data_IF_660784161854
#
_entry.id   IF_660784161854
#
_cell.length_a   1.000
_cell.length_b   1.000
_cell.length_c   1.000
_cell.angle_alpha   90.00
_cell.angle_beta   90.00
_cell.angle_gamma   90.00
#
_symmetry.space_group_name_H-M   'P 1'
#
loop_
_entity.id
_entity.type
_entity.pdbx_description
1 polymer ?
#
# COMPACT_ATOMS: atom_id res chain seq x y z
N UNK A 1 -12.50 9.40 10.20
CA UNK A 1 -13.31 8.95 8.73
C UNK A 1 -14.21 7.70 9.23
N UNK A 2 -13.11 6.23 9.60
CA UNK A 2 -13.88 5.42 10.28
C UNK A 2 -15.11 5.40 10.93
N UNK A 3 -15.00 6.32 11.49
CA UNK A 3 -15.90 6.05 13.23
C UNK A 3 -17.85 6.70 12.03
N UNK A 4 -17.31 7.12 10.96
CA UNK A 4 -18.41 7.96 10.56
C UNK A 4 -19.54 6.74 9.66
N UNK A 5 -18.17 5.68 8.77
CA UNK A 5 -18.67 4.82 8.33
C UNK A 5 -19.22 4.04 9.02
N UNK A 6 -18.81 3.34 10.40
CA UNK A 6 -18.70 2.32 11.54
C UNK A 6 -20.75 2.90 11.88
N UNK A 7 -20.81 4.37 11.86
CA UNK A 7 -22.32 4.42 12.28
C UNK A 7 -22.81 4.60 11.12
N UNK A 8 -22.71 4.14 9.73
CA UNK A 8 -23.67 4.70 8.62
C UNK A 8 -24.85 3.05 8.56
N UNK A 9 -25.79 3.47 8.58
CA UNK A 9 -26.88 2.80 8.69
C UNK A 9 -26.75 1.85 7.10
N UNK A 10 -27.08 0.52 7.21
CA UNK A 10 -27.21 -0.60 6.28
C UNK A 10 -28.15 0.22 4.94
N UNK A 11 -29.51 0.78 5.55
CA UNK A 11 -30.55 1.18 4.74
C UNK A 11 -29.91 2.45 3.75
N UNK A 12 -28.41 2.91 3.95
CA UNK A 12 -28.10 3.85 2.66
C UNK A 12 -26.75 3.19 2.16
N UNK A 13 -26.91 2.01 2.00
CA UNK A 13 -25.74 1.19 0.87
C UNK A 13 -26.56 0.20 0.27
N UNK A 14 -26.08 -0.12 -0.98
CA UNK A 14 -26.61 -1.07 -1.99
C UNK A 14 -27.12 -2.42 -1.46
N UNK A 15 -26.05 -2.75 -0.84
CA UNK A 15 -25.53 -4.41 0.23
C UNK A 15 -25.54 -3.86 1.27
N UNK A 16 -25.48 -5.34 2.13
CA UNK A 16 -25.16 -5.07 3.21
C UNK A 16 -23.22 -5.19 3.86
N UNK A 17 -23.19 -5.84 2.56
CA UNK A 17 -21.51 -6.19 2.55
C UNK A 17 -20.75 -4.83 1.96
N UNK A 18 -21.46 -4.04 1.55
CA UNK A 18 -20.58 -2.68 1.07
C UNK A 18 -20.58 -1.89 2.50
N UNK A 19 -20.57 -2.43 3.67
CA UNK A 19 -20.45 -1.55 4.98
C UNK A 19 -18.71 -2.17 5.03
N UNK A 20 -18.63 -3.95 4.98
CA UNK A 20 -17.63 -4.30 5.37
C UNK A 20 -16.60 -3.83 4.54
N UNK A 21 -16.91 -3.77 3.40
CA UNK A 21 -16.11 -3.33 2.30
C UNK A 21 -15.36 -1.54 2.60
N UNK A 22 -16.22 -1.09 2.98
CA UNK A 22 -15.86 0.25 3.49
C UNK A 22 -15.36 0.28 4.89
N UNK A 23 -15.31 -0.47 5.80
CA UNK A 23 -14.55 -0.74 7.15
C UNK A 23 -13.03 -1.69 7.04
N UNK A 24 -13.31 -2.13 5.83
CA UNK A 24 -12.10 -2.61 5.16
C UNK A 24 -11.61 -3.01 4.21
N UNK A 25 -11.11 -1.55 3.58
CA UNK A 25 -10.72 -1.32 1.82
C UNK A 25 -9.54 -2.51 1.84
N UNK A 26 -9.82 -3.22 0.68
CA UNK A 26 -8.54 -3.88 0.21
C UNK A 26 -7.36 -3.04 -0.22
N UNK A 27 -6.13 -2.94 0.24
CA UNK A 27 -4.42 -2.73 -0.89
C UNK A 27 -4.65 -3.77 -1.64
N UNK A 28 -4.81 -2.63 -3.18
CA UNK A 28 -4.51 -3.57 -4.53
C UNK A 28 -3.56 -3.82 -4.95
N UNK A 29 -2.11 -3.03 -4.09
CA UNK A 29 -0.88 -3.47 -3.69
C UNK A 29 -0.49 -4.56 -2.65
N UNK A 30 -1.15 -5.08 -1.84
CA UNK A 30 -1.12 -5.41 -0.34
C UNK A 30 -0.33 -6.72 -0.87
N UNK A 31 0.13 -7.79 -1.80
CA UNK A 31 0.99 -8.73 -2.20
C UNK A 31 2.35 -8.36 -2.42
N UNK A 32 2.44 -7.05 -2.86
CA UNK A 32 4.00 -6.08 -3.13
C UNK A 32 4.03 -5.19 -2.11
N UNK A 33 3.40 -4.53 -1.07
CA UNK A 33 3.43 -4.06 0.31
C UNK A 33 4.12 -5.10 1.67
N UNK A 34 3.34 -6.41 1.10
CA UNK A 34 4.04 -7.27 2.18
C UNK A 34 5.73 -7.87 2.31
N UNK A 35 6.10 -7.47 0.72
CA UNK A 35 7.21 -8.06 0.33
C UNK A 35 8.26 -6.63 0.98
N UNK A 36 7.67 -5.73 1.31
CA UNK A 36 8.16 -4.30 1.21
C UNK A 36 9.26 -4.51 2.67
N UNK A 37 10.49 -4.25 2.93
CA UNK A 37 11.27 -4.37 3.87
C UNK A 37 10.61 -3.50 5.27
N UNK A 38 10.17 -2.51 5.04
CA UNK A 38 9.22 -1.77 6.22
C UNK A 38 7.89 -1.52 6.00
N UNK A 39 7.17 -2.59 6.77
CA UNK A 39 5.68 -2.84 6.54
C UNK A 39 4.99 -1.62 7.31
N UNK A 40 4.29 -1.11 6.67
CA UNK A 40 3.88 0.16 7.51
C UNK A 40 2.26 0.00 8.00
N UNK A 41 1.68 -1.10 7.52
CA UNK A 41 0.52 -1.64 8.12
C UNK A 41 0.64 -3.10 7.34
N UNK A 42 1.03 -3.45 8.78
CA UNK A 42 1.37 -5.29 8.92
C UNK A 42 0.04 -5.96 8.59
N UNK A 43 -0.99 -5.77 8.00
CA UNK A 43 -2.20 -6.37 7.59
C UNK A 43 -2.57 -7.71 7.71
N UNK A 44 -3.01 -8.33 7.72
CA UNK A 44 -3.78 -9.92 7.46
C UNK A 44 -3.49 -10.03 6.14
N UNK A 45 -2.92 -10.69 5.56
CA UNK A 45 -3.05 -11.40 4.47
C UNK A 45 -4.40 -11.31 3.61
N UNK A 46 -4.43 -10.64 2.61
CA UNK A 46 -5.68 -10.61 1.82
C UNK A 46 -6.31 -11.61 1.93
N UNK A 47 -7.96 -12.29 2.22
CA UNK A 47 -8.67 -13.18 2.19
C UNK A 47 -9.73 -13.30 0.95
N UNK A 48 -8.72 -14.52 0.13
CA UNK A 48 -10.07 -14.43 -1.11
C UNK A 48 -10.57 -15.39 -0.86
N UNK A 49 -12.23 -15.68 -1.80
CA UNK A 49 -13.33 -16.15 -1.77
C UNK A 49 -13.37 -16.84 -3.07
N UNK A 50 -13.96 -18.00 -3.24
CA UNK A 50 -14.44 -18.30 -4.75
C UNK A 50 -16.33 -18.77 -4.12
N UNK A 51 -16.65 -18.80 -5.19
CA UNK A 51 -18.26 -19.15 -5.29
C UNK A 51 -18.12 -21.21 -4.95
N UNK A 52 -18.49 -21.90 -4.22
CA UNK A 52 -18.27 -23.54 -4.31
C UNK A 52 -19.14 -24.28 -5.68
N UNK A 53 -19.81 -23.51 -5.52
CA UNK A 53 -20.48 -24.36 -6.95
C UNK A 53 -20.80 -23.96 -8.32
N UNK A 54 -19.49 -22.88 -8.46
CA UNK A 54 -18.89 -22.80 -10.23
C UNK A 54 -17.89 -23.20 -10.80
N UNK A 55 -17.04 -24.31 -9.30
CA UNK A 55 -16.14 -24.98 -9.85
C UNK A 55 -14.98 -24.26 -10.98
N UNK A 56 -14.91 -22.46 -10.98
CA UNK A 56 -13.86 -22.00 -12.03
C UNK A 56 -14.88 -21.28 -13.18
N UNK A 57 -16.08 -21.78 -13.86
CA UNK A 57 -16.43 -21.80 -14.61
C UNK A 57 -17.16 -20.21 -14.65
N UNK A 58 -17.10 -19.20 -13.67
CA UNK A 58 -17.53 -18.15 -13.73
C UNK A 58 -16.44 -16.85 -13.85
N UNK A 59 -16.92 -15.99 -14.83
CA UNK A 59 -16.17 -15.10 -15.02
C UNK A 59 -15.31 -14.51 -13.93
N UNK A 60 -15.80 -14.13 -12.90
CA UNK A 60 -15.40 -13.71 -11.63
C UNK A 60 -14.89 -14.98 -10.61
N UNK A 61 -14.10 -15.53 -10.63
CA UNK A 61 -13.90 -16.60 -9.79
C UNK A 61 -13.75 -16.04 -8.46
N UNK A 62 -12.74 -15.08 -8.09
CA UNK A 62 -12.37 -14.72 -6.97
C UNK A 62 -13.30 -13.24 -6.32
N UNK A 63 -13.12 -12.75 -4.78
CA UNK A 63 -13.83 -11.57 -4.62
C UNK A 63 -13.17 -11.76 -3.08
N UNK A 64 -12.80 -10.46 -2.35
CA UNK A 64 -11.48 -10.44 -1.26
C UNK A 64 -12.81 -10.01 -0.39
N UNK A 65 -14.26 -10.10 -0.75
CA UNK A 65 -15.34 -9.73 0.05
C UNK A 65 -15.82 -11.48 0.66
N UNK A 66 -16.36 -11.59 1.59
CA UNK A 66 -17.07 -12.88 1.90
C UNK A 66 -18.61 -12.82 1.72
N UNK A 67 -19.19 -13.61 1.43
CA UNK A 67 -20.47 -13.52 1.10
C UNK A 67 -21.54 -12.79 -0.23
N UNK A 68 -20.43 -12.35 -0.58
CA UNK A 68 -20.75 -11.74 -1.85
C UNK A 68 -21.25 -12.19 -3.03
N UNK A 69 -22.47 -12.37 -3.68
CA UNK A 69 -23.22 -13.13 -4.02
C UNK A 69 -22.78 -13.28 -5.40
N UNK A 70 -21.95 -14.82 -5.92
CA UNK A 70 -21.67 -14.75 -7.45
C UNK A 70 -22.55 -14.83 -8.64
N UNK A 71 -21.78 -15.02 -10.36
CA UNK A 71 -22.90 -14.75 -11.32
C UNK A 71 -24.22 -15.46 -10.86
N UNK A 72 -23.59 -16.82 -9.76
CA UNK A 72 -24.58 -17.86 -10.13
C UNK A 72 -25.35 -17.81 -9.16
N UNK A 73 -26.02 -16.44 -8.03
CA UNK A 73 -26.46 -16.12 -7.32
C UNK A 73 -26.37 -16.59 -5.90
N UNK A 74 -25.55 -17.83 -6.09
CA UNK A 74 -24.74 -18.77 -4.57
C UNK A 74 -23.86 -17.56 -3.73
N UNK A 75 -23.38 -17.34 -2.97
CA UNK A 75 -22.62 -16.88 -2.03
C UNK A 75 -20.89 -17.39 -2.45
N UNK A 76 -20.18 -16.36 -2.15
CA UNK A 76 -18.71 -16.61 -1.89
C UNK A 76 -18.05 -16.56 -0.64
N UNK A 77 -18.16 -18.48 -0.33
CA UNK A 77 -17.49 -18.72 0.73
C UNK A 77 -16.34 -19.55 0.86
N UNK A 78 -15.85 -19.95 -0.49
CA UNK A 78 -14.81 -20.99 -0.02
C UNK A 78 -13.53 -20.16 -0.10
N UNK A 79 -12.79 -20.13 1.02
CA UNK A 79 -11.41 -19.30 1.17
C UNK A 79 -10.70 -20.07 -0.29
N UNK A 80 -9.52 -19.30 -0.54
CA UNK A 80 -8.37 -19.46 -1.52
C UNK A 80 -6.90 -18.86 -0.83
N UNK A 81 -5.83 -19.77 -0.68
CA UNK A 81 -4.72 -19.49 -0.09
C UNK A 81 -3.80 -18.72 -1.33
N UNK A 82 -3.61 -17.31 -1.41
CA UNK A 82 -2.59 -16.70 -2.10
C UNK A 82 -1.84 -16.95 -2.64
N UNK A 83 -0.85 -18.03 -2.42
CA UNK A 83 0.05 -18.60 -2.75
C UNK A 83 0.00 -19.74 -4.24
N UNK A 84 -1.47 -19.78 -4.30
CA UNK A 84 -1.85 -20.10 -5.53
C UNK A 84 -2.43 -19.43 -6.77
N UNK A 85 -2.42 -18.15 -6.27
CA UNK A 85 -2.86 -16.86 -7.42
C UNK A 85 -1.65 -16.36 -8.24
N UNK A 86 -0.16 -16.53 -7.66
CA UNK A 86 0.31 -15.48 -7.96
C UNK A 86 1.14 -16.47 -9.14
N UNK A 87 0.90 -17.94 -9.38
CA UNK A 87 1.46 -18.75 -10.23
C UNK A 87 0.79 -18.44 -11.70
N UNK A 88 0.26 -17.68 -12.33
CA UNK A 88 -0.27 -17.14 -13.40
C UNK A 88 -0.38 -15.57 -14.03
N UNK A 89 0.41 -14.58 -13.07
CA UNK A 89 0.35 -13.52 -13.68
C UNK A 89 1.58 -13.25 -13.98
N UNK A 90 1.92 -13.23 -15.46
CA UNK A 90 3.19 -12.68 -16.22
C UNK A 90 2.71 -11.07 -15.76
N UNK A 91 3.73 -10.77 -14.93
CA UNK A 91 3.88 -8.94 -15.14
C UNK A 91 4.33 -9.00 -16.30
N UNK A 92 3.39 -8.64 -17.33
CA UNK A 92 3.72 -7.85 -18.77
C UNK A 92 3.27 -6.18 -18.73
N UNK A 93 3.67 -5.44 -16.99
CA UNK A 93 3.82 -4.19 -17.07
C UNK A 93 5.09 -3.53 -17.70
N UNK A 94 5.26 -4.05 -18.92
CA UNK A 94 6.10 -3.02 -19.65
C UNK A 94 5.69 -1.64 -18.99
N UNK A 95 6.27 -0.66 -18.18
CA UNK A 95 6.16 -0.23 -16.99
C UNK A 95 6.66 -0.10 -15.25
N UNK A 96 7.82 -0.32 -14.94
CA UNK A 96 8.06 -0.64 -13.72
C UNK A 96 7.59 0.02 -12.66
N UNK A 97 7.05 -1.29 -12.00
CA UNK A 97 6.53 -0.83 -11.09
C UNK A 97 6.75 -0.05 -9.73
N UNK A 98 5.67 0.81 -8.96
CA UNK A 98 5.54 1.81 -8.25
C UNK A 98 6.64 1.47 -7.25
N UNK A 99 6.84 0.59 -6.84
CA UNK A 99 8.13 0.26 -5.83
C UNK A 99 9.36 0.05 -6.70
N UNK A 100 10.61 0.32 -5.80
CA UNK A 100 12.04 0.47 -6.05
C UNK A 100 12.45 -0.76 -6.11
N UNK A 101 13.29 -1.43 -7.44
CA UNK A 101 13.92 -2.39 -7.47
C UNK A 101 14.73 -2.84 -6.41
N UNK A 102 15.26 -4.27 -6.11
CA UNK A 102 16.33 -4.53 -5.28
C UNK A 102 17.60 -3.87 -6.07
N UNK A 103 18.19 -3.42 -4.74
CA UNK A 103 19.30 -2.44 -5.12
C UNK A 103 19.70 -1.89 -4.41
N UNK A 104 20.70 -1.18 -3.99
CA UNK A 104 21.35 0.01 -2.74
C UNK A 104 21.00 1.04 -3.74
N UNK A 105 19.79 1.57 -3.91
CA UNK A 105 19.24 2.83 -4.45
C UNK A 105 18.61 3.66 -3.06
N UNK A 106 19.46 4.49 -2.97
CA UNK A 106 19.34 5.76 -1.86
C UNK A 106 18.58 6.60 -1.96
N UNK A 107 17.76 7.31 -1.66
CA UNK A 107 16.91 8.70 -2.04
C UNK A 107 16.83 9.42 -0.95
N UNK A 108 16.92 10.85 -1.43
CA UNK A 108 16.08 11.67 -0.33
C UNK A 108 14.99 11.92 -0.71
N UNK A 109 13.88 12.52 0.75
CA UNK A 109 13.26 12.80 0.78
C UNK A 109 12.87 14.32 1.34
N UNK A 110 12.39 15.28 0.99
CA UNK A 110 12.24 16.59 1.26
C UNK A 110 11.32 17.02 2.35
N UNK A 111 10.84 18.24 2.89
CA UNK A 111 9.56 18.19 3.89
C UNK A 111 8.59 18.75 3.55
N UNK A 112 8.70 18.83 1.65
CA UNK A 112 7.26 18.54 0.65
C UNK A 112 7.22 17.19 0.50
N UNK A 113 7.94 16.20 0.85
CA UNK A 113 7.58 15.34 0.93
C UNK A 113 8.33 14.70 -0.53
N UNK A 114 8.79 15.33 -1.38
CA UNK A 114 9.47 14.70 -3.20
C UNK A 114 10.98 13.80 -2.55
N UNK A 115 10.21 12.96 -3.27
CA UNK A 115 11.27 12.12 -3.82
C UNK A 115 12.39 12.03 -4.67
N UNK A 116 13.68 12.06 -4.29
CA UNK A 116 14.28 12.35 -5.44
C UNK A 116 15.78 11.38 -5.29
N UNK A 117 16.21 10.91 -6.54
CA UNK A 117 17.48 10.28 -6.61
C UNK A 117 18.52 10.74 -5.37
N UNK A 118 19.20 10.44 -4.68
CA UNK A 118 20.19 10.63 -3.67
C UNK A 118 21.60 11.19 -4.66
N UNK A 119 21.94 12.39 -4.55
CA UNK A 119 22.83 12.88 -5.85
C UNK A 119 23.74 14.38 -4.96
N UNK A 120 25.04 14.72 -5.41
CA UNK A 120 25.62 15.78 -5.14
C UNK A 120 24.76 17.09 -5.58
N UNK A 121 24.47 16.68 -6.96
CA UNK A 121 23.88 17.78 -7.23
C UNK A 121 22.29 18.04 -7.28
N UNK A 122 21.34 17.21 -6.84
CA UNK A 122 20.37 17.26 -5.85
C UNK A 122 20.42 17.77 -4.65
N UNK A 123 21.05 17.19 -4.26
CA UNK A 123 21.56 18.14 -2.46
C UNK A 123 21.79 19.65 -2.61
N UNK A 124 22.64 19.88 -3.63
CA UNK A 124 22.91 21.39 -4.09
C UNK A 124 21.63 22.20 -4.66
N UNK A 125 20.89 21.40 -5.66
CA UNK A 125 19.83 22.60 -6.26
C UNK A 125 18.54 22.52 -5.00
N UNK A 126 18.67 21.59 -3.88
CA UNK A 126 17.88 22.09 -2.97
C UNK A 126 18.01 23.02 -1.76
N UNK A 127 19.90 23.11 -1.91
CA UNK A 127 20.13 24.34 -0.56
C UNK A 127 20.04 25.14 -1.72
N UNK A 128 20.04 25.96 -2.55
CA UNK A 128 19.75 26.54 -3.42
C UNK A 128 18.48 26.85 -3.66
N UNK A 129 17.19 26.17 -3.64
CA UNK A 129 15.74 26.45 -3.22
C UNK A 129 15.93 27.05 -2.21
N UNK A 130 16.16 26.05 -0.83
CA UNK A 130 15.65 26.78 0.33
C UNK A 130 16.99 28.20 0.38
N UNK A 131 17.85 28.73 -0.37
CA UNK A 131 18.42 29.97 0.12
C UNK A 131 20.20 29.61 0.48
N UNK A 132 20.32 28.53 0.37
CA UNK A 132 21.58 28.48 1.19
C UNK A 132 22.66 28.25 0.12
N UNK A 133 23.49 29.54 0.06
CA UNK A 133 24.96 30.17 -0.73
C UNK A 133 25.92 28.99 -0.94
N UNK A 134 26.22 29.25 0.66
CA UNK A 134 27.77 29.09 0.94
C UNK A 134 28.04 27.42 1.99
N UNK A 135 26.59 26.86 2.17
CA UNK A 135 26.10 25.48 3.00
C UNK A 135 27.36 24.98 4.42
N UNK A 136 28.06 26.45 4.91
CA UNK A 136 28.57 26.78 5.96
C UNK A 136 27.59 25.97 7.15
N UNK A 137 26.89 26.77 7.26
CA UNK A 137 25.83 26.17 8.59
C UNK A 137 24.89 25.04 8.15
N UNK A 138 25.75 24.17 7.55
CA UNK A 138 24.67 22.98 7.14
C UNK A 138 25.52 21.62 7.89
N UNK A 139 24.83 21.03 8.99
CA UNK A 139 25.57 19.52 9.71
C UNK A 139 24.81 18.66 9.05
N UNK A 140 25.24 17.84 8.72
CA UNK A 140 24.93 16.34 8.24
C UNK A 140 25.04 15.68 9.72
N UNK A 141 23.60 15.36 9.78
CA UNK A 141 23.48 14.11 11.05
C UNK A 141 22.45 13.04 10.32
N UNK A 142 23.76 11.48 10.89
CA UNK A 142 22.80 10.25 11.01
C UNK A 142 21.89 9.70 11.41
N UNK A 143 21.18 9.66 11.51
CA UNK A 143 20.16 8.71 12.57
C UNK A 143 20.03 7.38 11.73
N UNK A 144 19.88 6.58 12.88
CA UNK A 144 19.41 5.08 12.54
C UNK A 144 18.29 5.07 13.67
N UNK A 145 17.20 4.64 12.29
CA UNK A 145 15.88 4.58 12.73
C UNK A 145 15.50 3.21 12.25
N UNK A 146 14.59 2.10 13.60
CA UNK A 146 14.11 1.22 13.48
C UNK A 146 12.60 0.87 12.68
N UNK A 147 11.92 0.42 12.66
CA UNK A 147 10.90 0.15 11.97
C UNK A 147 9.59 0.58 13.22
N UNK A 148 9.62 0.66 14.61
CA UNK A 148 9.24 1.49 15.52
C UNK A 148 8.90 2.44 15.25
N UNK A 149 10.42 3.57 15.23
CA UNK A 149 10.11 4.53 14.94
C UNK A 149 10.09 5.24 13.53
N UNK A 150 10.33 4.43 12.50
CA UNK A 150 9.80 4.88 11.45
C UNK A 150 7.97 4.80 10.92
N UNK A 151 7.68 3.97 11.95
CA UNK A 151 5.92 4.07 11.95
C UNK A 151 5.87 4.84 12.96
N UNK A 152 6.11 5.56 13.48
CA UNK A 152 5.42 7.13 14.23
C UNK A 152 5.96 7.87 14.14
N UNK A 153 7.05 7.98 13.17
CA UNK A 153 7.97 9.20 13.21
C UNK A 153 7.05 10.22 11.63
N UNK A 154 6.32 9.50 10.73
CA UNK A 154 5.83 10.41 9.87
C UNK A 154 5.02 11.91 10.44
N UNK A 155 5.18 12.46 11.74
CA UNK A 155 5.36 13.72 11.88
C UNK A 155 6.12 14.15 12.69
N UNK A 156 7.08 15.13 12.02
CA UNK A 156 8.18 16.28 12.14
C UNK A 156 9.36 15.12 12.21
N UNK A 157 10.26 15.35 11.05
CA UNK A 157 11.81 15.56 10.65
C UNK A 157 11.93 16.79 10.66
N UNK A 158 11.62 17.97 11.71
CA UNK A 158 11.80 19.32 11.18
C UNK A 158 13.40 19.54 11.56
N UNK A 159 14.64 19.65 10.93
CA UNK A 159 15.73 19.83 11.00
C UNK A 159 16.16 21.40 10.41
N UNK A 160 15.96 22.11 10.76
CA UNK A 160 16.49 23.51 11.26
C UNK A 160 17.52 23.44 12.16
#
# INVERSE_FOLDING_TARGET
MYNSVASLESRHLRTDYCKDMLLNPSNATETWSSKLKINVDPLEPVKLYRCNSCLGTCRQPLSTIKDRPCRCKRPMLRRVDVDQAEKGAKDDCEGGGVFVNDGAFRFMITDDLQVMARSTAACLSLFRKLGIDDGIEVEERTLELGEKEVMCTFVVVCMI
#
